data_IF_151423165856
#
_entry.id   IF_151423165856
#
_cell.length_a   1.000
_cell.length_b   1.000
_cell.length_c   1.000
_cell.angle_alpha   90.00
_cell.angle_beta   90.00
_cell.angle_gamma   90.00
#
_symmetry.space_group_name_H-M   'P 1'
#
loop_
_entity.id
_entity.type
_entity.pdbx_description
1 polymer ?
#
# COMPACT_ATOMS: atom_id res chain seq x y z
N UNK A 1 -7.45 0.11 6.90
CA UNK A 1 -7.38 -1.27 6.65
C UNK A 1 -7.74 -1.91 7.61
N UNK A 2 -8.37 -3.37 7.29
CA UNK A 2 -8.42 -4.31 8.31
C UNK A 2 -9.73 -4.10 9.19
N UNK A 3 -10.08 -4.57 9.98
CA UNK A 3 -11.51 -4.38 10.23
C UNK A 3 -12.41 -3.45 10.89
N UNK A 4 -13.77 -2.91 10.34
CA UNK A 4 -14.64 -1.95 9.83
C UNK A 4 -14.57 -1.46 11.36
N UNK A 5 -14.34 -0.18 11.90
CA UNK A 5 -14.59 0.27 12.67
C UNK A 5 -13.77 -0.11 14.44
N UNK A 6 -13.27 -1.13 14.16
CA UNK A 6 -12.08 -1.85 15.15
C UNK A 6 -11.35 -0.76 15.66
N UNK A 7 -10.69 -0.10 15.33
CA UNK A 7 -9.76 1.25 15.58
C UNK A 7 -10.60 2.19 16.73
N UNK A 8 -11.52 2.58 16.10
CA UNK A 8 -13.03 3.78 17.07
C UNK A 8 -13.15 2.81 18.53
N UNK A 9 -13.40 1.23 18.09
CA UNK A 9 -13.71 0.50 19.76
C UNK A 9 -12.00 0.72 20.26
N UNK A 10 -11.29 0.28 19.75
CA UNK A 10 -9.97 0.16 20.55
C UNK A 10 -10.13 1.64 21.15
N UNK A 11 -9.91 2.46 21.07
CA UNK A 11 -9.54 4.04 21.34
C UNK A 11 -10.95 4.48 22.52
N UNK A 12 -12.28 4.14 22.53
CA UNK A 12 -13.54 3.45 23.33
C UNK A 12 -12.68 3.22 24.89
N UNK A 13 -11.95 2.42 24.75
CA UNK A 13 -11.65 1.13 26.00
C UNK A 13 -10.29 0.90 26.48
N UNK A 14 -9.74 2.15 26.81
CA UNK A 14 -8.87 2.23 27.35
C UNK A 14 -7.81 1.27 28.23
N UNK A 15 -8.52 0.21 28.59
CA UNK A 15 -7.97 -1.26 28.91
C UNK A 15 -7.65 -2.43 27.90
N UNK A 16 -8.18 -2.18 26.83
CA UNK A 16 -7.68 -3.14 25.34
C UNK A 16 -6.24 -2.28 25.18
N UNK A 17 -5.52 -1.57 25.81
CA UNK A 17 -4.09 -1.05 25.59
C UNK A 17 -3.13 -0.86 26.84
N UNK A 18 -2.20 -1.06 26.61
CA UNK A 18 -1.25 -0.49 27.51
C UNK A 18 -0.14 0.43 26.92
N UNK A 19 0.29 1.31 27.52
CA UNK A 19 0.97 2.69 27.27
C UNK A 19 2.45 2.23 27.58
N UNK A 20 3.12 2.35 27.05
CA UNK A 20 4.32 1.88 27.01
C UNK A 20 5.34 2.50 26.26
N UNK A 21 7.00 2.54 26.19
CA UNK A 21 7.89 3.68 26.24
C UNK A 21 8.87 2.83 25.05
N UNK A 22 8.96 2.70 23.84
CA UNK A 22 9.09 2.30 23.01
C UNK A 22 11.14 2.41 23.13
N UNK A 23 11.96 1.91 23.11
CA UNK A 23 13.42 2.17 23.46
C UNK A 23 14.04 0.86 22.80
N UNK A 24 15.03 0.75 22.42
CA UNK A 24 15.91 -0.23 22.46
C UNK A 24 15.53 -1.54 22.38
N UNK A 25 15.17 -1.76 21.01
CA UNK A 25 14.32 -3.46 21.05
C UNK A 25 13.88 -3.23 19.30
N UNK A 26 13.82 -4.29 18.92
CA UNK A 26 13.30 -4.41 17.17
C UNK A 26 12.20 -4.24 16.88
N UNK A 27 11.52 -3.92 15.46
CA UNK A 27 10.39 -3.50 15.39
C UNK A 27 9.90 -4.05 13.90
N UNK A 28 8.78 -4.40 13.83
CA UNK A 28 8.40 -4.68 12.37
C UNK A 28 7.51 -3.75 11.76
N UNK A 29 7.41 -2.92 10.46
CA UNK A 29 7.47 -2.14 10.30
C UNK A 29 6.28 -2.67 9.65
N UNK A 30 5.17 -2.15 8.75
CA UNK A 30 4.56 -2.13 7.72
C UNK A 30 4.34 -0.78 7.01
N UNK A 31 5.45 -1.05 6.03
CA UNK A 31 6.34 0.16 5.26
C UNK A 31 4.63 0.95 4.20
N UNK A 32 3.77 -0.04 3.85
CA UNK A 32 2.64 0.30 3.02
C UNK A 32 1.87 1.29 4.18
N UNK A 33 1.64 0.80 5.16
CA UNK A 33 0.63 1.79 6.24
C UNK A 33 1.76 3.19 7.02
N UNK A 34 3.31 2.84 7.11
CA UNK A 34 4.19 3.87 7.09
C UNK A 34 4.20 5.26 6.01
N UNK A 35 4.60 4.90 4.84
CA UNK A 35 5.12 5.73 4.24
C UNK A 35 3.35 6.58 4.02
N UNK A 36 1.59 5.69 3.77
CA UNK A 36 0.59 6.66 3.70
C UNK A 36 0.50 7.70 5.15
N UNK A 37 0.77 6.95 6.38
CA UNK A 37 0.90 7.73 7.82
C UNK A 37 2.24 9.42 7.52
N UNK A 38 3.05 8.49 7.21
CA UNK A 38 4.13 10.12 7.00
C UNK A 38 3.58 11.23 6.31
N UNK A 39 2.95 10.94 4.67
CA UNK A 39 2.65 11.54 4.07
C UNK A 39 1.55 12.02 4.53
N UNK A 40 0.42 11.36 4.85
CA UNK A 40 -1.07 12.48 5.34
C UNK A 40 -0.97 13.14 6.32
N UNK A 41 -0.01 12.72 7.50
CA UNK A 41 0.43 13.13 8.23
C UNK A 41 1.03 14.26 8.87
N UNK A 42 2.19 14.28 7.86
CA UNK A 42 3.04 15.33 8.14
C UNK A 42 2.63 16.72 8.70
N UNK A 43 3.14 17.20 9.59
CA UNK A 43 3.25 18.82 9.94
C UNK A 43 3.15 19.65 9.00
N UNK A 44 3.87 19.30 7.77
CA UNK A 44 4.29 20.00 6.99
C UNK A 44 2.90 20.45 5.76
N UNK A 45 2.34 19.50 5.69
CA UNK A 45 1.00 18.92 4.76
C UNK A 45 1.38 19.27 3.25
N UNK A 46 2.18 17.71 3.21
CA UNK A 46 2.81 17.81 1.80
C UNK A 46 1.54 17.91 0.84
N UNK A 47 2.02 18.38 -0.60
CA UNK A 47 1.38 18.88 -1.42
C UNK A 47 0.55 17.23 -1.69
N UNK A 48 -0.32 17.26 -2.25
CA UNK A 48 -1.34 16.24 -2.98
C UNK A 48 -1.81 16.30 -4.32
N UNK A 49 -1.44 17.72 -4.87
CA UNK A 49 -2.34 18.24 -5.99
C UNK A 49 -1.30 18.39 -7.13
N UNK A 50 -0.48 18.83 -7.39
CA UNK A 50 0.75 19.00 -8.03
C UNK A 50 1.77 17.94 -8.46
N UNK A 51 1.38 16.49 -8.50
CA UNK A 51 2.11 15.28 -8.46
C UNK A 51 3.08 15.59 -7.30
N UNK A 52 2.98 15.81 -6.49
CA UNK A 52 3.57 15.34 -4.63
C UNK A 52 4.67 16.67 -4.11
N UNK A 53 4.94 16.65 -2.98
CA UNK A 53 6.26 16.85 -2.19
C UNK A 53 7.52 16.14 -1.71
N UNK A 54 7.84 15.67 -2.86
CA UNK A 54 9.07 14.67 -2.51
C UNK A 54 9.97 14.94 -1.72
N UNK A 55 10.52 15.85 -1.85
CA UNK A 55 11.35 16.18 -0.77
C UNK A 55 10.72 16.60 0.98
N UNK A 56 10.03 17.38 0.78
CA UNK A 56 9.10 17.10 2.34
C UNK A 56 8.76 16.08 2.74
N UNK A 57 8.34 14.98 1.50
CA UNK A 57 8.23 13.89 2.45
C UNK A 57 9.47 12.59 2.36
N UNK A 58 11.00 13.20 2.26
CA UNK A 58 11.97 12.49 2.32
C UNK A 58 12.20 13.07 3.57
N UNK A 59 12.59 14.02 4.33
CA UNK A 59 12.52 14.64 4.95
C UNK A 59 11.85 14.11 6.69
N UNK A 60 10.65 13.79 6.09
CA UNK A 60 9.54 13.24 7.54
C UNK A 60 10.05 11.72 7.09
N UNK A 61 10.37 11.16 6.21
CA UNK A 61 10.75 9.61 6.52
C UNK A 61 12.39 9.79 7.08
N UNK A 62 13.15 10.85 6.90
CA UNK A 62 14.32 10.65 7.36
C UNK A 62 14.52 11.08 8.76
N UNK A 63 13.17 11.98 9.60
CA UNK A 63 13.15 12.21 10.38
C UNK A 63 12.70 10.79 11.58
N UNK A 64 11.39 10.30 10.98
CA UNK A 64 11.10 9.15 11.60
C UNK A 64 12.38 8.35 11.69
N UNK A 65 12.84 7.58 10.73
CA UNK A 65 14.21 6.87 11.08
C UNK A 65 14.92 7.19 11.85
N UNK A 66 15.37 8.31 11.97
CA UNK A 66 16.21 8.54 13.06
C UNK A 66 15.46 8.92 14.50
N UNK A 67 14.81 8.95 14.54
CA UNK A 67 14.33 8.93 15.61
C UNK A 67 14.16 7.52 16.60
N UNK A 68 13.92 6.73 15.36
CA UNK A 68 14.03 5.08 16.08
C UNK A 68 15.45 5.18 15.92
N UNK A 69 16.56 5.62 15.38
CA UNK A 69 18.30 5.03 15.78
C UNK A 69 18.03 5.85 16.86
N UNK A 70 17.85 6.71 17.21
CA UNK A 70 18.24 8.06 18.64
C UNK A 70 17.65 7.11 19.64
N UNK A 71 16.36 6.06 20.07
CA UNK A 71 15.58 5.73 20.67
C UNK A 71 16.60 4.26 20.98
N UNK A 72 17.65 3.63 20.06
CA UNK A 72 17.86 2.08 19.96
C UNK A 72 16.82 1.38 19.11
N UNK A 73 16.38 1.83 18.41
CA UNK A 73 15.23 0.94 17.81
C UNK A 73 15.35 0.39 16.24
N UNK A 74 15.81 -1.11 16.28
CA UNK A 74 15.87 -1.30 15.03
C UNK A 74 14.56 -2.25 14.41
N UNK A 75 14.51 -0.91 13.02
CA UNK A 75 13.22 -0.93 12.43
C UNK A 75 13.44 -2.30 11.21
N UNK A 76 12.79 -3.24 10.91
CA UNK A 76 12.83 -4.33 9.61
C UNK A 76 11.46 -3.93 9.49
N UNK A 77 11.47 -3.00 7.96
CA UNK A 77 10.39 -3.17 7.04
C UNK A 77 9.59 -3.53 6.16
N UNK A 78 8.65 -3.97 5.96
CA UNK A 78 7.90 -5.01 5.20
C UNK A 78 6.95 -3.87 4.39
N UNK A 79 7.12 -4.02 2.93
CA UNK A 79 6.18 -3.73 1.73
C UNK A 79 5.36 -4.35 1.15
N UNK A 80 4.16 -4.29 0.65
CA UNK A 80 3.20 -5.14 -0.33
C UNK A 80 3.47 -5.51 -1.32
N UNK A 81 3.54 -6.55 -2.10
CA UNK A 81 3.80 -6.95 -3.49
C UNK A 81 2.61 -6.79 -4.39
N UNK A 82 2.74 -7.77 -5.03
CA UNK A 82 1.33 -8.23 -6.49
C UNK A 82 0.16 -8.16 -5.44
N UNK A 83 -1.06 -7.97 -6.04
CA UNK A 83 -2.57 -8.35 -5.98
C UNK A 83 -2.57 -9.36 -6.11
N UNK A 84 -2.62 -10.53 -5.39
CA UNK A 84 -3.46 -11.96 -6.39
C UNK A 84 -4.63 -11.97 -7.13
N UNK A 85 -5.16 -12.94 -7.86
CA UNK A 85 -5.89 -13.05 -8.36
C UNK A 85 -7.16 -12.89 -8.09
N UNK A 86 -7.80 -13.20 -6.81
CA UNK A 86 -9.24 -13.39 -6.32
C UNK A 86 -9.16 -11.94 -5.92
N UNK A 87 -8.60 -10.92 -5.94
CA UNK A 87 -8.37 -9.57 -5.34
C UNK A 87 -8.76 -8.33 -6.80
N UNK A 88 -9.01 -8.49 -7.93
CA UNK A 88 -9.39 -8.37 -8.99
C UNK A 88 -10.53 -7.11 -9.20
N UNK A 89 -11.68 -7.73 -8.36
CA UNK A 89 -12.41 -6.62 -8.09
C UNK A 89 -12.55 -5.46 -6.88
N UNK A 90 -11.71 -6.22 -6.15
CA UNK A 90 -11.60 -5.09 -4.87
C UNK A 90 -10.29 -3.78 -5.32
N UNK A 91 -9.33 -4.39 -6.07
CA UNK A 91 -8.60 -3.77 -7.01
C UNK A 91 -9.43 -2.45 -7.83
N UNK A 92 -10.41 -3.06 -8.82
CA UNK A 92 -10.76 -1.70 -9.41
C UNK A 92 -11.98 -0.86 -8.72
N UNK A 93 -12.56 -1.67 -7.66
CA UNK A 93 -13.43 -0.92 -6.75
C UNK A 93 -12.76 0.38 -5.92
N UNK A 94 -11.40 -0.08 -5.19
CA UNK A 94 -10.09 0.70 -4.99
C UNK A 94 -9.95 1.66 -5.78
N UNK A 95 -9.31 1.61 -7.24
CA UNK A 95 -8.97 2.53 -8.18
C UNK A 95 -10.23 3.22 -8.10
N UNK A 96 -10.86 2.90 -8.23
CA UNK A 96 -12.87 3.95 -8.57
C UNK A 96 -12.52 5.16 -7.48
N UNK A 97 -12.74 4.75 -5.91
CA UNK A 97 -12.46 5.42 -5.01
C UNK A 97 -11.21 6.56 -5.02
N UNK A 98 -10.23 5.66 -5.42
CA UNK A 98 -8.86 7.18 -5.57
C UNK A 98 -9.36 7.77 -6.89
N UNK A 99 -10.26 7.06 -7.91
CA UNK A 99 -10.10 8.22 -8.76
C UNK A 99 -10.90 9.39 -8.63
N UNK A 100 -12.26 9.16 -7.83
CA UNK A 100 -13.58 10.03 -6.68
C UNK A 100 -12.25 11.21 -6.61
N UNK A 101 -11.28 10.57 -5.65
CA UNK A 101 -10.59 11.14 -4.47
C UNK A 101 -9.52 12.06 -5.52
N UNK A 102 -8.93 12.19 -6.46
CA UNK A 102 -8.36 12.51 -7.05
C UNK A 102 -8.65 13.65 -7.91
N UNK A 103 -10.30 13.28 -8.64
CA UNK A 103 -11.26 14.36 -9.19
C UNK A 103 -11.13 15.23 -8.06
N UNK A 104 -11.75 15.23 -6.73
CA UNK A 104 -11.77 16.15 -5.71
C UNK A 104 -10.69 17.01 -5.78
N UNK A 105 -9.52 16.22 -5.35
CA UNK A 105 -8.52 17.29 -4.90
C UNK A 105 -8.00 18.48 -6.41
N UNK A 106 -7.92 17.75 -7.53
CA UNK A 106 -7.87 18.50 -8.72
C UNK A 106 -9.05 20.07 -9.03
N UNK A 107 -10.30 19.71 -8.51
CA UNK A 107 -11.25 20.49 -8.43
C UNK A 107 -11.60 21.26 -7.93
N UNK A 108 -10.91 21.18 -6.55
CA UNK A 108 -10.60 22.20 -5.11
C UNK A 108 -9.99 23.05 -5.42
N UNK A 109 -10.74 24.43 -5.98
CA UNK A 109 -10.20 25.88 -5.79
C UNK A 109 -8.92 26.37 -4.68
N UNK A 110 -7.59 26.42 -5.16
CA UNK A 110 -6.78 27.34 -3.43
C UNK A 110 -7.17 28.21 -3.07
N UNK A 111 -7.53 27.93 -1.70
CA UNK A 111 -7.86 29.22 -0.41
C UNK A 111 -9.71 28.91 0.00
N UNK A 112 -10.52 27.76 -0.93
CA UNK A 112 -11.42 27.96 -0.25
C UNK A 112 -11.61 26.45 0.74
N UNK A 113 -12.47 27.54 1.37
CA UNK A 113 -12.40 27.24 3.44
C UNK A 113 -13.36 25.98 3.34
N UNK A 114 -12.89 24.49 2.28
CA UNK A 114 -13.97 23.50 1.90
C UNK A 114 -13.85 22.73 3.82
N UNK A 115 -14.65 23.01 4.32
CA UNK A 115 -14.76 22.40 5.97
C UNK A 115 -13.81 21.42 6.51
N UNK A 116 -12.56 21.70 6.90
CA UNK A 116 -11.43 21.72 7.22
C UNK A 116 -11.48 19.66 7.35
N UNK A 117 -12.74 19.32 7.34
CA UNK A 117 -13.04 17.56 8.10
C UNK A 117 -12.91 17.01 6.98
N UNK A 118 -12.87 16.82 6.11
CA UNK A 118 -12.94 16.25 4.74
C UNK A 118 -12.60 16.68 3.66
N UNK A 119 -11.26 17.15 3.45
CA UNK A 119 -10.32 17.12 2.39
C UNK A 119 -9.57 15.62 2.05
N UNK A 120 -10.12 14.85 0.22
CA UNK A 120 -9.75 13.85 0.51
C UNK A 120 -8.12 13.72 0.34
N UNK A 121 -7.58 12.65 0.95
CA UNK A 121 -6.49 12.17 0.73
C UNK A 121 -5.91 11.72 -0.42
N UNK A 122 -5.16 12.20 -1.76
CA UNK A 122 -4.30 11.06 -2.38
C UNK A 122 -3.35 11.19 -2.62
N UNK A 123 -2.76 9.54 -2.53
CA UNK A 123 -0.80 9.18 -2.46
C UNK A 123 -0.35 9.21 -3.50
N UNK A 124 0.39 10.52 -3.74
CA UNK A 124 1.28 11.29 -5.28
C UNK A 124 1.99 9.40 -5.72
N UNK A 125 2.24 9.25 -6.91
CA UNK A 125 2.37 7.77 -7.47
C UNK A 125 3.60 7.57 -7.09
N UNK A 126 4.75 8.27 -6.91
CA UNK A 126 6.25 7.99 -6.29
C UNK A 126 6.56 7.73 -4.76
N UNK A 127 5.85 8.18 -3.67
CA UNK A 127 5.95 8.35 -3.05
C UNK A 127 6.55 6.75 -2.20
N UNK A 128 5.96 5.98 -2.71
CA UNK A 128 6.34 4.33 -2.46
C UNK A 128 8.18 4.01 -2.96
N UNK A 129 7.92 4.38 -4.14
CA UNK A 129 9.24 4.46 -4.71
C UNK A 129 10.40 5.40 -4.38
N UNK A 130 9.86 6.50 -4.10
CA UNK A 130 11.20 7.54 -2.92
C UNK A 130 11.26 6.78 -1.28
N UNK A 131 10.23 6.39 -1.18
CA UNK A 131 10.45 5.65 0.59
C UNK A 131 11.33 4.33 0.27
N UNK A 132 11.39 3.61 -0.73
CA UNK A 132 12.51 2.46 -0.74
C UNK A 132 13.92 2.91 -1.11
N UNK A 133 13.61 4.11 -1.80
CA UNK A 133 15.36 4.39 -2.17
C UNK A 133 16.12 5.33 -1.09
N UNK A 134 14.99 5.98 -0.01
CA UNK A 134 15.05 6.31 1.16
C UNK A 134 15.66 5.40 2.35
N UNK A 135 14.94 4.00 2.17
CA UNK A 135 15.51 2.53 2.74
C UNK A 135 16.94 1.97 2.55
N UNK A 136 17.15 2.24 1.53
CA UNK A 136 18.62 2.09 0.71
C UNK A 136 19.55 3.24 0.84
N UNK A 137 19.05 4.39 0.94
CA UNK A 137 20.10 5.34 1.09
C UNK A 137 20.44 5.65 2.58
N UNK A 138 19.57 4.76 3.39
CA UNK A 138 20.03 5.10 4.91
C UNK A 138 20.25 3.48 5.96
N UNK A 139 20.45 2.23 4.91
CA UNK A 139 20.92 1.00 5.24
C UNK A 139 19.74 0.29 6.15
N UNK A 140 18.07 0.60 6.02
CA UNK A 140 17.19 0.23 6.86
C UNK A 140 17.14 -1.06 6.05
N UNK A 141 16.99 -1.72 6.66
CA UNK A 141 16.56 -3.21 6.24
C UNK A 141 15.18 -3.53 5.89
N UNK A 142 14.73 -3.82 5.20
CA UNK A 142 13.69 -4.02 4.10
C UNK A 142 13.44 -4.99 3.22
N UNK A 143 12.31 -5.87 3.30
CA UNK A 143 11.58 -6.31 2.24
C UNK A 143 10.62 -6.03 1.42
N UNK A 144 10.32 -6.09 0.28
CA UNK A 144 9.49 -6.15 -0.62
C UNK A 144 8.76 -7.68 -0.88
N UNK A 145 7.65 -7.87 -0.12
CA UNK A 145 6.49 -8.69 -0.33
C UNK A 145 5.99 -9.72 -1.53
N UNK A 146 5.95 -10.73 -1.99
CA UNK A 146 5.69 -10.89 -3.14
C UNK A 146 3.97 -10.80 -3.58
N UNK A 147 3.65 -10.78 -2.56
CA UNK A 147 1.67 -10.84 -2.57
C UNK A 147 1.71 -9.68 -1.38
N UNK A 148 0.59 -10.04 -0.03
CA UNK A 148 0.46 -9.04 0.81
C UNK A 148 1.61 -9.52 1.88
N UNK A 149 1.45 -8.23 2.75
CA UNK A 149 2.61 -8.40 3.74
C UNK A 149 2.43 -8.94 5.25
N UNK A 150 1.08 -9.08 5.37
CA UNK A 150 0.33 -9.06 6.64
C UNK A 150 0.82 -10.30 6.76
N UNK A 151 1.09 -11.52 6.44
CA UNK A 151 1.42 -13.06 6.78
C UNK A 151 3.08 -12.68 6.87
N UNK A 152 4.17 -12.36 5.93
CA UNK A 152 5.13 -12.42 6.33
C UNK A 152 5.69 -11.18 8.05
N UNK A 153 4.49 -9.94 7.86
CA UNK A 153 4.94 -9.46 9.00
C UNK A 153 4.48 -9.71 10.36
N UNK A 154 3.49 -10.87 10.19
CA UNK A 154 3.32 -11.94 11.23
C UNK A 154 3.88 -12.75 12.00
N UNK A 155 4.53 -13.23 10.92
CA UNK A 155 5.54 -14.64 10.53
C UNK A 155 6.91 -13.85 10.87
N UNK A 156 7.64 -12.96 10.76
CA UNK A 156 8.89 -11.95 11.33
C UNK A 156 8.81 -11.72 12.45
N UNK A 157 7.69 -10.77 13.07
CA UNK A 157 7.11 -10.32 14.75
C UNK A 157 7.46 -11.44 15.35
N UNK A 158 7.21 -12.60 14.59
CA UNK A 158 6.86 -13.57 16.31
C UNK A 158 8.24 -13.91 15.59
N UNK A 159 9.51 -14.26 15.13
CA UNK A 159 10.08 -15.08 15.00
C UNK A 159 11.37 -14.52 15.61
N UNK A 160 11.53 -12.89 14.85
CA UNK A 160 12.27 -11.88 15.85
C UNK A 160 11.79 -11.62 17.07
N UNK A 161 10.82 -12.19 17.77
CA UNK A 161 10.19 -11.80 18.83
C UNK A 161 10.08 -9.92 19.15
N UNK A 162 9.65 -9.28 18.07
CA UNK A 162 9.15 -7.82 17.53
C UNK A 162 7.96 -7.28 18.01
N UNK A 163 7.81 -6.16 18.15
CA UNK A 163 6.24 -5.89 18.16
C UNK A 163 6.09 -5.30 16.57
N UNK A 164 4.66 -5.09 16.06
CA UNK A 164 4.61 -4.47 14.89
C UNK A 164 3.68 -3.62 14.52
N UNK A 165 4.08 -2.38 14.04
CA UNK A 165 4.56 -0.95 14.16
C UNK A 165 3.07 -0.84 12.65
N UNK A 166 1.45 -0.59 12.23
CA UNK A 166 1.17 -0.35 11.83
C UNK A 166 -0.12 0.37 11.93
N UNK A 167 -1.14 0.34 11.19
CA UNK A 167 -2.45 1.49 10.68
C UNK A 167 -3.01 0.12 10.80
N UNK A 168 -3.05 -1.09 10.42
CA UNK A 168 -3.89 -2.00 9.88
C UNK A 168 -4.24 -2.80 11.40
N UNK A 169 -5.58 -2.85 11.55
CA UNK A 169 -6.36 -3.64 12.77
C UNK A 169 -5.79 -5.00 12.70
N UNK A 170 -5.62 -5.47 11.50
CA UNK A 170 -5.78 -6.52 10.96
C UNK A 170 -4.92 -7.68 12.23
N UNK A 171 -3.42 -7.00 13.30
CA UNK A 171 -2.75 -7.05 13.85
C UNK A 171 -3.38 -7.29 15.08
N UNK A 172 -4.31 -6.87 15.16
CA UNK A 172 -4.78 -7.20 16.65
C UNK A 172 -5.50 -8.94 16.74
N UNK A 173 -5.95 -9.34 15.47
CA UNK A 173 -6.57 -10.34 15.39
C UNK A 173 -5.22 -11.70 15.60
N UNK A 174 -4.35 -11.51 14.55
CA UNK A 174 -3.04 -12.59 14.45
C UNK A 174 -2.17 -12.44 15.82
N UNK A 175 -2.07 -13.68 16.12
CA UNK A 175 -1.85 -13.94 17.57
C UNK A 175 0.34 -13.57 17.35
N UNK A 176 0.33 -11.75 17.47
CA UNK A 176 1.84 -11.20 17.33
C UNK A 176 1.76 -11.41 19.26
N UNK A 177 3.35 -11.85 19.36
CA UNK A 177 3.59 -12.68 20.37
C UNK A 177 4.13 -10.85 21.35
N UNK A 178 4.60 -10.13 20.35
CA UNK A 178 5.35 -8.58 21.02
C UNK A 178 3.74 -7.40 20.86
N UNK A 179 3.04 -8.09 20.87
CA UNK A 179 1.79 -7.27 20.46
C UNK A 179 1.55 -6.38 19.12
N UNK A 180 0.97 -5.14 19.01
CA UNK A 180 0.58 -4.73 18.13
C UNK A 180 0.80 -2.75 18.21
N UNK A 181 1.55 -2.10 17.77
CA UNK A 181 1.64 -0.93 18.04
C UNK A 181 0.97 0.21 16.81
N UNK A 182 -0.22 1.17 17.38
CA UNK A 182 -0.87 1.48 16.23
C UNK A 182 -0.30 2.87 15.78
N UNK A 183 0.01 2.69 14.59
CA UNK A 183 1.03 4.58 14.42
C UNK A 183 0.52 5.78 14.68
N UNK A 184 -1.44 5.72 14.50
CA UNK A 184 -1.80 7.02 15.19
C UNK A 184 -1.35 7.34 16.58
N UNK A 185 -0.60 6.07 17.75
CA UNK A 185 -0.52 6.37 18.86
C UNK A 185 0.90 6.33 19.31
N UNK A 186 1.83 6.06 17.97
CA UNK A 186 3.05 6.00 18.24
C UNK A 186 3.62 7.13 17.95
N UNK A 187 4.24 8.04 19.29
CA UNK A 187 4.54 9.03 19.24
C UNK A 187 5.64 10.08 19.05
N UNK A 188 6.12 9.47 17.69
CA UNK A 188 7.87 9.37 17.30
C UNK A 188 8.10 11.21 17.37
N UNK A 189 7.45 12.12 16.83
CA UNK A 189 7.49 13.62 16.86
C UNK A 189 7.73 14.30 18.51
N UNK A 190 7.43 12.87 19.75
CA UNK A 190 7.46 13.63 20.70
C UNK A 190 8.22 12.82 21.76
N UNK A 191 8.98 12.28 21.18
CA UNK A 191 10.31 11.48 21.97
C UNK A 191 10.83 12.13 22.98
N UNK A 192 11.27 11.52 24.02
CA UNK A 192 11.75 11.98 25.26
C UNK A 192 12.67 11.50 26.03
N UNK A 193 13.83 11.65 25.92
CA UNK A 193 14.74 11.10 27.09
C UNK A 193 15.47 9.01 26.24
N UNK A 194 15.36 9.95 24.78
CA UNK A 194 15.09 8.35 24.19
C UNK A 194 14.18 7.76 24.30
N UNK A 195 13.24 7.92 24.52
CA UNK A 195 11.94 7.01 24.60
C UNK A 195 10.71 7.24 23.76
N UNK A 196 9.77 6.67 22.84
CA UNK A 196 9.11 7.04 22.08
C UNK A 196 7.57 6.60 23.20
N UNK A 197 6.71 7.38 22.98
CA UNK A 197 5.40 6.81 24.13
C UNK A 197 4.60 6.20 22.76
N UNK A 198 3.63 4.92 23.39
CA UNK A 198 3.20 4.54 22.55
C UNK A 198 2.05 3.84 23.01
N UNK A 199 1.32 3.31 22.59
CA UNK A 199 0.10 2.36 22.81
C UNK A 199 0.36 0.65 22.38
N UNK A 200 0.11 -0.09 23.30
CA UNK A 200 0.39 -1.60 23.08
C UNK A 200 -0.78 -1.94 22.94
N UNK A 201 -1.46 -2.75 21.49
CA UNK A 201 -2.28 -3.45 21.97
C UNK A 201 -2.18 -5.01 21.55
N UNK A 202 -2.77 -5.78 22.14
CA UNK A 202 -2.32 -7.53 22.97
C UNK A 202 -3.71 -8.24 22.65
N UNK A 203 -3.63 -9.10 22.09
CA UNK A 203 -4.76 -10.42 21.56
C UNK A 203 -5.05 -10.59 22.73
N UNK A 204 -4.23 -10.85 23.76
CA UNK A 204 -4.92 -11.63 25.08
C UNK A 204 -5.63 -10.56 26.07
N UNK A 205 -5.15 -9.66 26.06
CA UNK A 205 -5.89 -8.26 26.57
C UNK A 205 -7.26 -8.13 26.33
N UNK A 206 -6.98 -8.34 24.64
CA UNK A 206 -8.77 -8.43 23.88
C UNK A 206 -9.57 -9.38 24.47
N UNK A 207 -8.99 -10.92 24.38
CA UNK A 207 -9.72 -11.98 24.75
C UNK A 207 -10.14 -11.78 26.44
N UNK A 208 -8.98 -11.27 27.22
CA UNK A 208 -9.64 -11.11 28.57
C UNK A 208 -10.95 -10.13 28.62
N UNK A 209 -10.96 -8.61 28.35
CA UNK A 209 -11.94 -7.62 28.45
C UNK A 209 -13.18 -8.41 27.87
N UNK A 210 -13.05 -8.95 26.88
CA UNK A 210 -14.17 -9.91 26.29
C UNK A 210 -14.75 -11.10 26.54
N UNK A 211 -13.73 -11.54 27.45
CA UNK A 211 -13.92 -13.18 27.61
C UNK A 211 -14.39 -14.03 26.53
N UNK A 212 -13.48 -13.72 25.30
CA UNK A 212 -13.72 -14.35 24.35
C UNK A 212 -12.60 -15.53 23.96
N UNK A 213 -12.51 -16.94 23.91
CA UNK A 213 -11.71 -17.73 23.78
C UNK A 213 -10.61 -17.19 22.38
N UNK A 214 -9.65 -17.01 22.44
CA UNK A 214 -8.52 -16.95 21.70
C UNK A 214 -8.71 -17.39 20.23
N UNK A 215 -9.40 -18.45 19.99
CA UNK A 215 -9.52 -19.52 19.14
C UNK A 215 -10.41 -19.02 17.96
N UNK A 216 -11.61 -18.00 18.73
CA UNK A 216 -12.44 -17.26 17.93
C UNK A 216 -12.31 -16.24 17.09
N UNK A 217 -11.06 -15.54 17.61
CA UNK A 217 -10.43 -13.83 16.98
C UNK A 217 -10.79 -14.27 15.39
N UNK A 218 -10.26 -15.18 14.65
CA UNK A 218 -10.62 -15.19 13.30
C UNK A 218 -12.14 -15.45 12.63
N UNK A 219 -13.09 -15.82 13.72
CA UNK A 219 -14.16 -15.78 13.26
C UNK A 219 -15.09 -14.49 13.66
N UNK A 220 -14.49 -13.89 14.86
CA UNK A 220 -15.05 -12.48 14.91
C UNK A 220 -14.41 -11.66 13.59
N UNK A 221 -13.36 -11.26 13.62
CA UNK A 221 -12.85 -10.90 12.51
C UNK A 221 -13.53 -10.87 10.94
N UNK A 222 -13.74 -12.08 11.10
CA UNK A 222 -14.55 -12.41 9.89
C UNK A 222 -15.70 -12.13 9.59
N UNK A 223 -16.51 -12.86 10.26
CA UNK A 223 -18.01 -12.02 10.80
C UNK A 223 -17.96 -10.26 10.77
N UNK A 224 -17.29 -9.54 11.39
CA UNK A 224 -16.89 -8.11 11.45
C UNK A 224 -16.85 -7.05 10.48
N UNK A 225 -16.60 -8.02 9.15
CA UNK A 225 -15.80 -7.35 8.06
C UNK A 225 -14.77 -6.73 7.89
N UNK A 226 -13.96 -7.80 7.63
CA UNK A 226 -12.68 -7.10 6.82
C UNK A 226 -12.32 -7.26 5.55
N UNK A 227 -11.30 -7.32 4.68
CA UNK A 227 -11.24 -7.14 3.69
C UNK A 227 -11.77 -8.95 2.67
N UNK A 228 -12.49 -9.30 3.47
CA UNK A 228 -12.56 -10.68 2.92
C UNK A 228 -14.42 -10.79 2.97
N UNK A 229 -14.71 -10.61 3.91
CA UNK A 229 -16.08 -11.31 4.29
C UNK A 229 -16.96 -10.12 5.36
N UNK A 230 -18.24 -10.32 5.28
CA UNK A 230 -18.51 -9.50 6.28
C UNK A 230 -20.14 -10.01 6.61
N UNK A 231 -20.76 -10.16 7.99
CA UNK A 231 -21.71 -10.18 7.99
C UNK A 231 -23.40 -9.56 8.32
N UNK A 232 -24.11 -9.66 8.05
CA UNK A 232 -25.25 -8.51 8.06
C UNK A 232 -25.20 -7.40 9.45
N UNK A 233 -25.79 -6.58 9.23
CA UNK A 233 -25.52 -5.46 10.11
C UNK A 233 -26.85 -5.45 11.08
N UNK A 234 -27.91 -5.47 10.83
CA UNK A 234 -28.97 -5.20 11.73
C UNK A 234 -29.15 -5.63 13.07
N UNK A 235 -29.16 -7.39 13.36
CA UNK A 235 -29.45 -8.30 14.63
C UNK A 235 -28.35 -7.97 15.70
N UNK A 236 -26.75 -7.90 15.10
CA UNK A 236 -26.12 -8.05 16.65
C UNK A 236 -26.24 -6.48 17.28
N UNK A 237 -26.52 -5.39 16.11
CA UNK A 237 -26.28 -3.99 16.91
C UNK A 237 -27.73 -3.56 17.63
N UNK A 238 -28.97 -4.22 17.21
CA UNK A 238 -29.82 -4.51 18.11
C UNK A 238 -29.52 -4.90 19.35
N UNK A 239 -29.17 -6.04 19.58
CA UNK A 239 -29.19 -6.42 20.75
C UNK A 239 -27.64 -6.15 21.51
N UNK A 240 -26.97 -5.35 21.41
CA UNK A 240 -26.32 -4.50 21.93
C UNK A 240 -26.87 -3.54 23.09
N UNK A 241 -26.73 -3.64 24.24
CA UNK A 241 -26.74 -2.26 25.03
C UNK A 241 -25.84 -0.77 24.94
N UNK A 242 -24.04 -1.38 24.37
CA UNK A 242 -23.81 -0.36 24.58
C UNK A 242 -24.16 0.82 23.71
N UNK A 243 -23.29 1.92 24.14
CA UNK A 243 -23.71 3.15 23.87
C UNK A 243 -22.93 3.74 22.63
N UNK A 244 -23.06 4.17 21.38
CA UNK A 244 -22.16 4.33 20.38
C UNK A 244 -22.57 4.46 18.76
N UNK A 245 -22.01 4.55 17.97
CA UNK A 245 -22.33 4.36 16.60
C UNK A 245 -22.63 2.85 16.61
N UNK A 246 -23.44 2.99 15.06
CA UNK A 246 -24.63 1.79 14.89
C UNK A 246 -23.45 -0.36 14.60
N UNK A 247 -22.02 0.71 14.16
CA UNK A 247 -21.00 -0.16 13.45
C UNK A 247 -20.68 -0.50 14.96
N UNK A 248 -20.10 0.01 15.91
CA UNK A 248 -19.51 -0.18 16.90
C UNK A 248 -20.43 -1.00 17.96
N UNK A 249 -21.50 -0.70 17.86
CA UNK A 249 -22.96 -1.65 18.42
C UNK A 249 -22.96 -2.67 18.21
N UNK A 250 -22.54 -2.91 16.96
CA UNK A 250 -22.06 -4.31 16.32
C UNK A 250 -20.80 -4.98 16.60
N UNK A 251 -20.23 -4.66 16.62
CA UNK A 251 -19.05 -5.15 17.11
C UNK A 251 -19.06 -5.93 18.47
N UNK A 252 -19.28 -5.09 18.91
CA UNK A 252 -19.96 -5.44 20.74
C UNK A 252 -20.94 -6.38 20.94
N UNK A 253 -22.01 -6.39 20.06
CA UNK A 253 -23.04 -7.88 19.42
C UNK A 253 -22.65 -8.71 19.57
N UNK A 254 -21.41 -8.52 18.55
CA UNK A 254 -20.50 -9.82 17.81
C UNK A 254 -19.96 -10.67 19.10
N UNK A 255 -19.14 -10.07 19.81
CA UNK A 255 -17.92 -9.80 20.63
C UNK A 255 -18.86 -11.06 21.82
N UNK A 256 -19.73 -9.89 22.34
CA UNK A 256 -21.05 -10.56 23.45
C UNK A 256 -21.59 -11.68 23.42
N UNK A 257 -22.01 -12.14 21.80
CA UNK A 257 -22.49 -13.15 21.33
C UNK A 257 -21.22 -14.56 21.15
N UNK A 258 -20.37 -13.86 20.58
CA UNK A 258 -19.31 -15.37 20.77
C UNK A 258 -18.46 -15.92 21.91
N UNK A 259 -18.81 -14.86 23.19
CA UNK A 259 -18.47 -15.32 24.40
C UNK A 259 -19.22 -15.82 25.06
N UNK A 260 -21.06 -16.37 24.82
CA UNK A 260 -21.65 -16.64 25.46
C UNK A 260 -21.67 -17.90 24.85
N UNK A 261 -20.88 -18.39 23.51
CA UNK A 261 -20.92 -19.89 23.15
C UNK A 261 -20.43 -20.89 24.12
N UNK A 262 -21.06 -21.85 24.22
CA UNK A 262 -20.05 -23.02 25.46
C UNK A 262 -19.60 -23.97 24.51
N UNK A 263 -18.18 -23.66 23.94
CA UNK A 263 -17.78 -24.54 23.21
C UNK A 263 -15.88 -24.99 23.72
N UNK A 264 -16.24 -25.17 25.10
CA UNK A 264 -15.07 -25.39 26.04
C UNK A 264 -13.92 -27.03 25.59
N UNK A 265 -15.26 -27.79 25.16
CA UNK A 265 -14.87 -29.25 25.09
C UNK A 265 -14.53 -29.81 23.87
N UNK A 266 -14.17 -28.98 22.80
CA UNK A 266 -14.09 -29.15 21.26
C UNK A 266 -12.49 -28.57 21.13
N UNK A 267 -11.97 -28.95 20.13
CA UNK A 267 -10.47 -27.78 19.73
C UNK A 267 -10.88 -27.39 19.02
N UNK A 268 -9.65 -26.10 18.81
CA UNK A 268 -9.92 -24.72 18.34
C UNK A 268 -10.43 -24.96 17.03
N UNK A 269 -10.21 -26.01 15.76
CA UNK A 269 -10.88 -26.15 14.50
C UNK A 269 -12.67 -25.71 14.41
N UNK A 270 -12.87 -27.44 15.30
CA UNK A 270 -14.05 -27.05 15.50
C UNK A 270 -14.76 -25.96 16.32
N UNK A 271 -14.26 -25.40 17.21
CA UNK A 271 -14.74 -24.36 17.96
C UNK A 271 -14.75 -23.36 16.90
N UNK A 272 -14.34 -22.95 15.94
CA UNK A 272 -14.72 -21.95 14.63
C UNK A 272 -15.34 -22.52 13.90
N UNK A 273 -15.66 -23.40 13.31
CA UNK A 273 -16.64 -24.05 12.21
C UNK A 273 -17.81 -23.81 13.53
N UNK A 274 -18.19 -24.35 14.43
CA UNK A 274 -19.24 -24.30 15.60
C UNK A 274 -19.76 -22.55 15.45
N UNK A 275 -19.02 -21.80 16.05
CA UNK A 275 -18.82 -20.36 16.37
C UNK A 275 -19.36 -19.92 15.12
N UNK A 276 -18.84 -20.00 13.82
CA UNK A 276 -19.14 -19.28 12.76
C UNK A 276 -20.92 -19.64 12.28
N UNK A 277 -21.34 -21.00 12.12
CA UNK A 277 -22.24 -22.14 11.79
C UNK A 277 -23.40 -21.66 12.68
N UNK A 278 -23.01 -21.00 14.38
CA UNK A 278 -24.15 -20.06 15.06
C UNK A 278 -23.94 -19.26 14.48
N UNK A 279 -22.99 -17.65 14.35
CA UNK A 279 -23.75 -16.68 14.11
C UNK A 279 -24.35 -16.23 12.61
N UNK A 280 -23.84 -16.84 11.49
CA UNK A 280 -24.62 -17.15 10.64
C UNK A 280 -26.17 -17.25 10.78
N UNK A 281 -26.06 -18.83 11.72
CA UNK A 281 -27.64 -18.98 11.70
C UNK A 281 -28.28 -17.46 12.97
N UNK A 282 -27.61 -17.25 13.30
CA UNK A 282 -28.21 -16.21 14.30
C UNK A 282 -28.80 -14.83 13.42
N UNK A 283 -28.13 -14.66 12.16
CA UNK A 283 -28.45 -13.54 10.90
C UNK A 283 -29.19 -14.23 10.25
N UNK A 284 -29.49 -15.69 10.33
CA UNK A 284 -30.40 -15.61 9.00
C UNK A 284 -29.95 -15.86 7.66
N UNK A 285 -28.61 -15.21 7.93
CA UNK A 285 -27.75 -15.85 6.64
C UNK A 285 -26.97 -16.64 5.92
N UNK A 286 -26.79 -17.25 4.90
CA UNK A 286 -26.01 -18.64 3.91
C UNK A 286 -24.87 -18.05 4.23
N UNK A 287 -23.98 -19.15 4.68
CA UNK A 287 -22.51 -19.13 4.79
C UNK A 287 -21.83 -19.17 3.62
N UNK A 288 -21.17 -17.95 3.10
CA UNK A 288 -20.64 -17.98 2.54
C UNK A 288 -18.80 -18.66 2.42
N UNK A 289 -18.22 -18.86 1.10
CA UNK A 289 -16.63 -19.65 1.14
C UNK A 289 -16.39 -18.45 1.85
N UNK A 290 -16.55 -17.51 1.34
CA UNK A 290 -15.50 -15.71 1.72
C UNK A 290 -15.18 -15.87 3.15
N UNK A 291 -15.73 -16.48 4.39
CA UNK A 291 -15.78 -16.54 5.66
C UNK A 291 -15.02 -17.47 6.34
N UNK A 292 -14.93 -18.72 5.47
CA UNK A 292 -14.08 -19.72 5.58
C UNK A 292 -12.26 -19.46 5.30
N UNK A 293 -12.67 -18.71 4.11
CA UNK A 293 -11.37 -18.00 3.53
C UNK A 293 -10.38 -16.78 4.35
N UNK A 294 -11.82 -16.21 4.82
CA UNK A 294 -11.22 -15.01 5.67
C UNK A 294 -10.83 -15.72 7.59
N UNK A 295 -11.20 -16.44 8.26
CA UNK A 295 -10.37 -17.16 8.87
C UNK A 295 -9.05 -17.43 8.73
N UNK A 296 -8.95 -18.66 7.35
CA UNK A 296 -8.02 -19.08 7.16
C UNK A 296 -6.86 -18.09 7.16
N UNK A 297 -6.99 -17.03 6.81
CA UNK A 297 -6.07 -15.97 6.81
C UNK A 297 -5.35 -15.88 7.82
N UNK A 298 -5.71 -15.79 8.81
CA UNK A 298 -5.16 -15.75 10.10
C UNK A 298 -4.87 -16.79 11.27
N UNK A 299 -5.65 -17.97 11.02
CA UNK A 299 -5.10 -19.41 11.02
C UNK A 299 -3.31 -19.77 10.31
N UNK A 300 -3.80 -19.54 9.60
CA UNK A 300 -2.57 -20.21 8.83
C UNK A 300 -2.12 -19.52 7.78
N UNK A 301 -1.58 -18.26 7.89
CA UNK A 301 -1.04 -17.19 7.04
C UNK A 301 0.24 -17.62 6.07
N UNK A 302 -0.17 -17.60 5.16
CA UNK A 302 0.38 -18.18 4.28
C UNK A 302 1.38 -17.74 3.21
N UNK A 303 2.78 -17.28 2.84
CA UNK A 303 3.44 -16.55 2.15
C UNK A 303 2.85 -16.89 0.62
N UNK A 304 2.66 -15.45 -0.21
CA UNK A 304 2.33 -15.72 -1.83
C UNK A 304 3.74 -16.21 -2.38
N UNK A 305 3.21 -17.66 -3.18
CA UNK A 305 3.92 -17.71 -3.66
C UNK A 305 4.12 -17.59 -5.53
N UNK A 306 4.80 -17.18 -6.36
CA UNK A 306 4.74 -16.78 -7.48
C UNK A 306 5.59 -17.44 -8.34
N UNK A 307 5.19 -18.22 -10.02
CA UNK A 307 6.09 -18.85 -10.56
C UNK A 307 7.06 -18.18 -11.51
N UNK A 308 7.59 -17.42 -11.14
CA UNK A 308 8.71 -16.28 -11.49
C UNK A 308 10.01 -16.51 -11.60
N UNK A 309 11.03 -16.86 -11.78
CA UNK A 309 12.09 -17.36 -11.95
C UNK A 309 12.84 -16.28 -10.70
N UNK A 310 13.70 -17.06 -10.11
CA UNK A 310 14.17 -17.18 -8.78
C UNK A 310 15.04 -15.82 -8.72
N UNK A 311 16.00 -15.34 -9.15
CA UNK A 311 16.59 -14.36 -9.77
C UNK A 311 15.33 -12.98 -9.80
N UNK A 312 14.13 -13.12 -10.65
CA UNK A 312 13.39 -11.63 -10.56
C UNK A 312 12.93 -11.70 -9.16
N UNK A 313 12.13 -12.80 -8.42
CA UNK A 313 11.85 -12.58 -6.51
C UNK A 313 12.56 -12.05 -6.30
N UNK A 314 14.27 -12.37 -6.17
CA UNK A 314 15.01 -11.94 -5.49
C UNK A 314 14.98 -10.50 -6.07
N UNK A 315 15.45 -9.94 -7.14
CA UNK A 315 15.07 -8.22 -7.46
C UNK A 315 13.86 -7.63 -6.75
N UNK A 316 12.94 -8.20 -7.11
CA UNK A 316 11.30 -7.65 -6.74
C UNK A 316 11.53 -7.58 -4.96
N UNK A 317 12.33 -8.46 -4.15
CA UNK A 317 12.36 -8.67 -2.48
C UNK A 317 13.15 -7.72 -2.25
N UNK A 318 14.34 -7.33 -3.01
CA UNK A 318 15.27 -6.29 -2.65
C UNK A 318 14.88 -4.83 -3.13
N UNK A 319 13.36 -4.56 -3.74
CA UNK A 319 13.51 -3.01 -4.17
C UNK A 319 13.97 -2.71 -5.59
N UNK A 320 14.60 -3.82 -6.14
CA UNK A 320 15.44 -3.31 -7.44
C UNK A 320 14.27 -3.39 -8.42
N UNK A 321 13.20 -4.45 -8.66
CA UNK A 321 12.44 -4.41 -9.43
C UNK A 321 10.51 -4.07 -9.03
N UNK A 322 10.15 -3.75 -9.77
CA UNK A 322 8.87 -3.00 -9.13
C UNK A 322 7.69 -3.96 -9.61
N UNK A 323 6.70 -4.32 -8.21
CA UNK A 323 5.99 -5.49 -8.02
C UNK A 323 4.60 -5.50 -9.04
N UNK A 324 4.66 -4.74 -10.09
CA UNK A 324 3.53 -4.63 -11.23
C UNK A 324 4.09 -5.51 -11.89
N UNK A 325 4.91 -5.86 -12.06
CA UNK A 325 5.78 -7.05 -12.48
C UNK A 325 5.10 -8.68 -12.74
N UNK A 326 4.99 -8.58 -11.29
CA UNK A 326 4.20 -9.66 -10.63
C UNK A 326 2.76 -9.91 -11.08
N UNK A 327 1.80 -8.86 -11.14
CA UNK A 327 0.34 -8.99 -11.72
C UNK A 327 0.56 -8.95 -13.41
N UNK A 328 1.13 -8.66 -14.09
CA UNK A 328 1.91 -8.74 -15.16
C UNK A 328 1.64 -10.04 -15.92
N UNK A 329 2.63 -10.42 -15.17
CA UNK A 329 3.64 -12.03 -15.51
C UNK A 329 2.32 -13.03 -15.44
N UNK A 330 1.67 -13.36 -14.19
CA UNK A 330 0.99 -14.14 -13.62
C UNK A 330 -0.77 -13.61 -14.00
N UNK A 331 -1.02 -12.71 -13.96
CA UNK A 331 -2.70 -12.25 -14.31
C UNK A 331 -3.03 -11.43 -15.84
N UNK A 332 -1.58 -10.80 -16.54
CA UNK A 332 -1.62 -9.88 -17.62
C UNK A 332 -2.59 -8.94 -17.47
N UNK A 333 -2.04 -8.00 -16.28
CA UNK A 333 -3.18 -7.15 -15.63
C UNK A 333 -2.58 -6.41 -15.38
N UNK A 334 -2.74 -5.28 -15.58
CA UNK A 334 -2.02 -3.93 -15.06
C UNK A 334 -2.95 -2.95 -14.65
N UNK A 335 -2.92 -2.26 -13.39
CA UNK A 335 -3.43 -1.24 -12.57
C UNK A 335 -3.03 0.20 -12.51
N UNK A 336 -3.22 1.14 -13.57
CA UNK A 336 -2.73 2.05 -13.36
C UNK A 336 -3.69 3.43 -12.29
N UNK A 337 -2.57 3.61 -11.21
CA UNK A 337 -2.71 4.32 -10.45
C UNK A 337 -3.33 5.49 -10.48
N UNK A 338 -5.26 6.11 -10.15
CA UNK A 338 -5.03 7.58 -10.48
C UNK A 338 -4.35 8.25 -10.12
N UNK A 339 -4.35 9.15 -10.94
CA UNK A 339 -3.62 10.77 -10.48
C UNK A 339 -4.49 11.77 -10.25
N UNK A 340 -3.81 13.14 -9.60
CA UNK A 340 -4.56 14.13 -9.66
C UNK A 340 -3.88 14.95 -10.77
N UNK A 341 -4.87 15.25 -11.69
CA UNK A 341 -4.78 15.46 -13.15
C UNK A 341 -5.66 16.53 -13.71
N UNK A 342 -6.44 17.08 -15.08
CA UNK A 342 -7.10 17.46 -15.65
C UNK A 342 -7.66 16.14 -16.65
N UNK A 343 -9.11 15.97 -15.47
CA UNK A 343 -9.73 15.07 -16.06
C UNK A 343 -10.61 15.53 -17.43
N UNK A 344 -10.66 16.38 -17.94
CA UNK A 344 -10.78 17.19 -19.41
C UNK A 344 -10.08 16.88 -20.31
N UNK A 345 -8.63 16.25 -20.00
CA UNK A 345 -7.97 15.33 -20.93
C UNK A 345 -7.78 14.21 -20.63
N UNK A 346 -7.49 13.13 -22.11
CA UNK A 346 -7.03 12.17 -21.91
C UNK A 346 -6.21 11.36 -20.85
N UNK A 347 -6.45 10.28 -20.07
CA UNK A 347 -5.41 9.77 -18.96
C UNK A 347 -3.72 10.52 -19.68
N UNK A 348 -3.31 10.89 -18.70
CA UNK A 348 -1.43 11.15 -18.66
C UNK A 348 -1.08 9.97 -18.94
N UNK A 349 -1.25 8.05 -18.76
CA UNK A 349 -0.77 7.63 -18.69
C UNK A 349 -0.60 7.16 -20.98
N UNK A 350 -1.59 7.69 -21.01
CA UNK A 350 -1.45 7.52 -22.76
C UNK A 350 -0.02 8.05 -23.55
N UNK A 351 0.53 8.83 -22.59
CA UNK A 351 1.80 9.32 -22.93
C UNK A 351 3.03 7.89 -23.24
N UNK A 352 2.71 7.49 -22.08
CA UNK A 352 3.39 5.88 -22.19
C UNK A 352 2.66 5.14 -22.86
N UNK A 353 1.99 4.89 -23.52
CA UNK A 353 1.64 3.61 -23.82
C UNK A 353 2.36 2.75 -24.64
N UNK A 354 2.92 3.33 -25.62
CA UNK A 354 3.95 2.60 -26.60
C UNK A 354 4.69 1.79 -25.60
N UNK A 355 5.56 2.28 -24.14
CA UNK A 355 6.45 2.16 -23.64
C UNK A 355 6.01 0.92 -22.94
N UNK A 356 4.73 0.65 -22.85
CA UNK A 356 3.78 -0.37 -21.80
C UNK A 356 3.89 -1.20 -22.93
N UNK A 357 3.32 -1.08 -23.94
CA UNK A 357 3.05 -2.63 -24.93
C UNK A 357 4.68 -3.05 -25.19
N UNK A 358 5.73 -2.25 -25.25
CA UNK A 358 6.86 -2.92 -25.70
C UNK A 358 7.09 -4.15 -24.30
N UNK A 359 6.59 -3.15 -22.61
CA UNK A 359 7.25 -4.09 -21.31
C UNK A 359 6.26 -5.30 -21.65
N UNK A 360 5.26 -5.46 -21.75
CA UNK A 360 4.11 -6.34 -21.87
C UNK A 360 4.56 -7.35 -22.65
N UNK A 361 5.35 -6.80 -23.98
CA UNK A 361 5.46 -7.83 -25.03
C UNK A 361 7.26 -8.51 -24.84
N UNK A 362 7.85 -7.85 -23.77
CA UNK A 362 9.00 -8.42 -23.02
C UNK A 362 8.46 -9.64 -21.43
N UNK A 363 7.38 -8.98 -20.95
CA UNK A 363 7.39 -9.74 -19.64
C UNK A 363 6.38 -10.91 -20.03
N UNK A 364 5.67 -11.21 -21.24
CA UNK A 364 4.31 -11.77 -21.14
C UNK A 364 4.40 -12.97 -22.80
N UNK A 365 5.66 -12.39 -23.16
CA UNK A 365 5.61 -13.77 -24.92
C UNK A 365 5.01 -12.95 -25.79
N UNK A 366 4.62 -11.95 -25.68
CA UNK A 366 3.13 -11.41 -26.83
C UNK A 366 1.86 -11.30 -26.43
N UNK A 367 2.03 -11.72 -25.33
CA UNK A 367 0.36 -11.93 -24.88
C UNK A 367 0.17 -10.58 -24.55
N UNK A 368 -1.36 -10.11 -24.57
CA UNK A 368 -2.40 -8.67 -24.48
C UNK A 368 -2.27 -8.80 -22.97
N UNK A 369 -2.22 -7.41 -22.31
CA UNK A 369 -2.66 -7.15 -21.31
C UNK A 369 -3.59 -6.21 -20.99
N UNK A 370 -4.44 -6.32 -19.77
CA UNK A 370 -5.84 -5.41 -19.60
C UNK A 370 -5.48 -4.78 -18.83
N UNK A 371 -5.40 -3.24 -19.12
CA UNK A 371 -4.87 -1.86 -18.41
C UNK A 371 -6.31 -1.91 -18.21
N UNK A 372 -6.36 -1.33 -16.93
CA UNK A 372 -7.56 -0.19 -15.58
C UNK A 372 -7.11 1.31 -15.87
N UNK A 373 -7.87 1.54 -16.56
CA UNK A 373 -7.13 3.01 -16.47
C UNK A 373 -8.18 4.03 -16.30
N UNK A 374 -8.15 5.55 -16.36
CA UNK A 374 -9.51 6.04 -16.32
C UNK A 374 -9.67 6.60 -18.05
N UNK A 375 -11.17 6.19 -18.86
CA UNK A 375 -11.85 7.05 -19.52
C UNK A 375 -12.39 7.93 -18.85
N UNK A 376 -12.30 9.33 -19.17
CA UNK A 376 -13.00 10.14 -18.57
C UNK A 376 -13.09 10.16 -16.37
N UNK A 377 -14.19 10.28 -16.37
CA UNK A 377 -14.33 10.27 -14.93
C UNK A 377 -14.47 8.67 -14.81
N UNK A 378 -14.31 7.47 -14.99
CA UNK A 378 -14.86 6.12 -15.07
C UNK A 378 -13.45 5.33 -15.28
N UNK A 379 -13.34 4.47 -14.64
CA UNK A 379 -12.38 3.14 -14.89
C UNK A 379 -12.85 2.18 -15.82
N UNK A 380 -12.36 2.12 -16.81
CA UNK A 380 -12.35 0.61 -17.59
C UNK A 380 -11.24 0.17 -17.90
N UNK A 381 -11.51 -1.27 -18.45
CA UNK A 381 -10.65 -1.76 -18.87
C UNK A 381 -10.37 -2.01 -20.37
N UNK A 382 -9.05 -2.14 -20.31
CA UNK A 382 -8.36 -1.11 -21.80
C UNK A 382 -7.78 -3.18 -22.32
N UNK A 383 -8.10 -3.87 -23.46
CA UNK A 383 -6.93 -5.11 -24.20
C UNK A 383 -5.84 -3.64 -24.72
N UNK A 384 -4.42 -4.07 -24.59
CA UNK A 384 -3.22 -3.51 -25.17
C UNK A 384 -2.49 -4.68 -25.25
N UNK A 385 -2.60 -4.15 -26.91
CA UNK A 385 -1.54 -5.34 -27.50
C UNK A 385 0.30 -5.14 -27.19
N UNK A 386 0.76 -6.11 -26.89
CA UNK A 386 2.06 -6.09 -26.53
C UNK A 386 2.86 -6.31 -27.88
N UNK A 387 3.63 -5.41 -27.65
CA UNK A 387 5.02 -5.31 -29.25
C UNK A 387 6.45 -6.43 -28.70
N UNK A 388 6.09 -7.04 -29.14
CA UNK A 388 7.62 -8.44 -29.18
C UNK A 388 8.36 -7.75 -29.87
N UNK A 389 9.47 -7.58 -29.48
CA UNK A 389 10.47 -6.89 -30.44
C UNK A 389 11.41 -8.14 -30.95
N UNK A 390 11.68 -7.82 -31.84
CA UNK A 390 12.77 -8.95 -32.90
C UNK A 390 13.95 -8.89 -31.89
N UNK A 391 14.69 -10.56 -32.56
CA UNK A 391 16.01 -11.16 -31.75
C UNK A 391 16.96 -9.40 -32.26
N UNK A 392 16.92 -8.84 -33.14
CA UNK A 392 17.44 -7.58 -33.68
C UNK A 392 17.02 -6.33 -32.78
N UNK A 393 15.84 -6.22 -32.20
CA UNK A 393 15.59 -5.00 -31.56
C UNK A 393 15.66 -5.43 -29.95
N UNK A 394 15.54 -6.59 -29.74
CA UNK A 394 15.99 -7.06 -28.21
C UNK A 394 17.25 -6.57 -27.92
N UNK A 395 18.53 -6.90 -29.04
CA UNK A 395 19.99 -6.63 -28.84
C UNK A 395 19.75 -5.09 -28.98
N UNK A 396 18.70 -4.10 -29.79
CA UNK A 396 18.69 -2.76 -29.50
C UNK A 396 18.27 -1.84 -28.30
N UNK A 397 17.53 -2.99 -27.87
CA UNK A 397 17.22 -2.22 -26.09
C UNK A 397 18.26 -2.23 -25.29
N UNK A 398 19.62 -2.25 -25.91
CA UNK A 398 20.77 -1.86 -24.62
C UNK A 398 20.94 -0.97 -24.87
N UNK A 399 20.84 0.16 -24.30
CA UNK A 399 21.47 1.64 -23.93
C UNK A 399 21.99 2.29 -25.02
N UNK A 400 23.16 1.41 -25.47
CA UNK A 400 24.07 1.54 -26.67
C UNK A 400 23.36 1.57 -28.08
N UNK A 401 22.14 1.34 -28.26
CA UNK A 401 21.86 1.91 -29.56
C UNK A 401 20.43 3.43 -29.18
N UNK A 402 20.36 3.56 -28.13
CA UNK A 402 19.41 5.36 -28.26
C UNK A 402 20.67 6.24 -28.33
N UNK A 403 21.73 5.58 -28.49
CA UNK A 403 23.40 6.62 -28.45
C UNK A 403 23.58 6.54 -29.82
N UNK A 404 22.79 5.62 -30.81
CA UNK A 404 23.36 5.58 -32.10
C UNK A 404 23.49 7.28 -32.73
N UNK A 405 22.54 7.79 -32.81
CA UNK A 405 22.71 9.41 -33.22
C UNK A 405 23.25 10.29 -32.33
N UNK A 406 23.42 10.26 -30.80
CA UNK A 406 24.18 11.27 -29.67
C UNK A 406 25.50 10.61 -29.20
N UNK A 407 26.19 11.59 -29.12
CA UNK A 407 27.28 11.49 -28.25
C UNK A 407 27.09 11.60 -26.85
N UNK A 408 27.04 10.35 -25.74
CA UNK A 408 26.71 10.68 -24.53
C UNK A 408 28.03 10.53 -23.77
N UNK A 409 29.06 10.56 -24.47
CA UNK A 409 30.50 10.46 -23.70
C UNK A 409 30.79 11.59 -22.54
N UNK A 410 30.26 12.89 -23.26
CA UNK A 410 30.31 14.20 -22.47
C UNK A 410 29.19 14.50 -21.22
N UNK A 411 28.24 13.41 -20.74
CA UNK A 411 26.50 13.57 -20.41
C UNK A 411 27.58 12.71 -19.04
N UNK A 412 27.20 12.86 -18.15
CA UNK A 412 27.13 12.49 -16.58
C UNK A 412 26.04 11.22 -17.16
N UNK A 413 26.44 10.00 -16.22
CA UNK A 413 25.55 8.69 -16.41
C UNK A 413 24.31 8.67 -15.86
N UNK A 414 23.90 9.14 -14.81
CA UNK A 414 22.67 9.89 -13.75
C UNK A 414 22.00 10.77 -15.14
N UNK A 415 22.24 11.33 -16.32
CA UNK A 415 21.87 12.24 -17.12
C UNK A 415 21.64 12.01 -18.38
N UNK A 416 22.60 10.63 -18.45
CA UNK A 416 22.20 9.92 -20.13
C UNK A 416 20.49 9.39 -20.00
N UNK A 417 20.01 8.67 -19.51
CA UNK A 417 18.92 8.53 -19.85
C UNK A 417 17.70 9.37 -20.10
N UNK A 418 18.14 10.35 -19.31
CA UNK A 418 17.17 11.83 -19.38
C UNK A 418 17.29 12.29 -20.34
N UNK A 419 18.41 12.23 -21.04
CA UNK A 419 18.86 13.37 -22.74
C UNK A 419 18.26 12.15 -23.39
N UNK A 420 18.84 11.21 -23.59
CA UNK A 420 18.21 9.91 -24.34
C UNK A 420 16.55 10.47 -24.20
N UNK A 421 15.95 9.94 -23.35
CA UNK A 421 14.43 10.28 -23.19
C UNK A 421 13.44 11.79 -23.77
N UNK A 422 14.38 12.66 -23.65
CA UNK A 422 14.08 13.79 -24.17
C UNK A 422 14.29 14.24 -25.62
N UNK A 423 15.63 13.49 -26.31
CA UNK A 423 15.54 13.65 -27.82
C UNK A 423 14.55 12.47 -28.15
N UNK A 424 14.21 11.37 -27.58
CA UNK A 424 13.09 10.40 -28.39
C UNK A 424 12.07 11.55 -28.57
N UNK A 425 11.39 12.27 -27.54
CA UNK A 425 10.51 12.38 -27.43
C UNK A 425 10.55 13.91 -28.87
N UNK A 426 11.52 14.56 -28.84
CA UNK A 426 11.60 15.76 -29.49
C UNK A 426 11.71 15.14 -31.09
N UNK A 427 12.15 14.22 -31.39
CA UNK A 427 12.27 13.78 -32.64
C UNK A 427 10.68 13.11 -32.68
N UNK A 428 10.07 12.23 -32.17
CA UNK A 428 8.97 11.94 -32.45
C UNK A 428 8.16 13.18 -32.42
N UNK A 429 8.40 14.27 -31.73
CA UNK A 429 7.43 15.51 -32.55
C UNK A 429 7.67 16.31 -33.80
N UNK A 430 8.90 16.07 -33.92
CA UNK A 430 8.96 16.48 -35.39
C UNK A 430 8.42 15.38 -36.98
N UNK A 431 8.57 13.84 -36.51
CA UNK A 431 8.01 12.92 -37.24
C UNK A 431 6.16 12.82 -37.12
N UNK A 432 5.63 13.10 -35.38
CA UNK A 432 4.68 12.94 -35.59
C UNK A 432 4.18 14.26 -34.60
N UNK A 433 3.90 15.21 -34.67
CA UNK A 433 3.43 16.77 -34.27
C UNK A 433 1.94 16.36 -33.60
N UNK A 434 1.67 15.83 -32.54
CA UNK A 434 0.46 15.96 -31.56
C UNK A 434 0.54 16.72 -30.58
N UNK A 435 -0.17 17.50 -30.50
CA UNK A 435 -0.29 18.48 -29.25
C UNK A 435 -0.22 17.81 -27.89
N UNK A 436 -0.16 16.16 -27.20
CA UNK A 436 0.40 15.49 -26.68
C UNK A 436 1.61 15.33 -25.95
N UNK A 437 2.65 15.37 -27.57
CA UNK A 437 3.53 15.23 -28.08
C UNK A 437 4.28 16.26 -27.26
N UNK A 438 3.79 18.02 -27.77
CA UNK A 438 4.28 19.18 -27.11
C UNK A 438 4.60 19.09 -25.42
N UNK A 439 3.05 18.74 -25.09
CA UNK A 439 2.96 19.07 -23.63
C UNK A 439 3.64 17.88 -22.65
N UNK A 440 4.57 16.38 -23.56
CA UNK A 440 5.92 15.84 -23.44
C UNK A 440 6.83 16.35 -22.79
N UNK A 441 6.81 16.92 -24.29
CA UNK A 441 8.63 17.52 -24.10
C UNK A 441 8.62 19.11 -23.29
N UNK A 442 7.57 19.79 -22.74
CA UNK A 442 7.78 20.93 -22.12
C UNK A 442 7.46 20.17 -20.45
N UNK A 443 6.86 19.25 -20.21
CA UNK A 443 7.01 18.32 -18.73
C UNK A 443 8.59 17.93 -18.58
N UNK A 444 8.75 17.78 -19.85
CA UNK A 444 10.54 17.20 -19.55
C UNK A 444 11.14 18.13 -19.27
N UNK A 445 11.43 19.28 -20.32
CA UNK A 445 12.37 20.32 -20.55
C UNK A 445 12.18 21.29 -18.62
N UNK A 446 10.71 21.22 -18.59
CA UNK A 446 10.36 21.99 -16.65
C UNK A 446 11.54 20.85 -15.39
N UNK A 447 11.37 20.25 -15.41
CA UNK A 447 12.29 18.62 -14.80
C UNK A 447 13.44 18.94 -15.04
N UNK A 448 13.87 19.29 -16.22
CA UNK A 448 15.41 20.01 -16.18
C UNK A 448 15.74 21.36 -15.56
N UNK A 449 14.62 22.17 -15.41
CA UNK A 449 15.21 23.62 -14.59
C UNK A 449 15.06 23.36 -13.31
N UNK A 450 14.52 22.67 -13.04
CA UNK A 450 14.56 22.66 -11.43
C UNK A 450 15.53 22.51 -10.70
N UNK A 451 16.90 22.23 -10.97
CA UNK A 451 17.91 22.04 -10.01
C UNK A 451 19.25 23.04 -10.68
N UNK A 452 19.47 23.73 -9.67
CA UNK A 452 20.63 24.49 -9.95
C UNK A 452 21.19 25.15 -8.59
N UNK A 453 20.10 25.60 -7.90
CA UNK A 453 20.98 27.07 -6.88
C UNK A 453 20.32 26.88 -5.81
N UNK A 454 20.00 25.70 -4.69
CA UNK A 454 20.04 25.40 -3.63
C UNK A 454 21.26 24.44 -2.87
N UNK A 455 21.87 25.51 -2.17
CA UNK A 455 22.80 24.65 -1.63
C UNK A 455 22.45 23.87 -0.44
N UNK A 456 22.18 22.65 -0.36
CA UNK A 456 21.75 21.64 0.30
C UNK A 456 20.63 20.40 0.53
N UNK A 457 20.64 20.47 -1.06
CA UNK A 457 19.69 18.90 -1.51
C UNK A 457 20.47 18.49 -2.65
N UNK A 458 20.69 17.10 -2.27
CA UNK A 458 21.02 16.21 -2.77
C UNK A 458 20.05 15.89 -4.23
N UNK A 459 20.76 15.16 -5.36
CA UNK A 459 20.26 15.45 -6.35
C UNK A 459 19.02 14.12 -6.89
N UNK A 460 17.85 14.51 -6.70
CA UNK A 460 16.76 13.66 -7.10
C UNK A 460 15.53 14.55 -7.66
N UNK A 461 15.80 15.25 -8.69
CA UNK A 461 14.43 15.01 -9.56
C UNK A 461 14.85 13.55 -11.14
N UNK A 462 14.70 12.67 -10.10
CA UNK A 462 14.85 11.19 -11.17
C UNK A 462 13.51 11.37 -12.22
N UNK A 463 13.94 10.99 -13.44
CA UNK A 463 12.98 11.06 -14.32
C UNK A 463 11.99 10.10 -14.57
N UNK A 464 11.19 10.05 -13.77
CA UNK A 464 9.84 9.14 -13.70
C UNK A 464 9.04 9.01 -14.88
N UNK A 465 9.35 8.91 -16.20
CA UNK A 465 8.10 8.39 -16.53
C UNK A 465 9.18 7.09 -17.42
N UNK A 466 10.16 6.49 -16.96
CA UNK A 466 10.50 5.13 -17.31
C UNK A 466 10.84 4.50 -16.39
N UNK A 467 10.55 3.09 -15.90
CA UNK A 467 10.94 2.39 -14.85
C UNK A 467 12.48 2.05 -15.41
N UNK A 468 13.20 2.03 -14.61
CA UNK A 468 14.68 1.36 -14.85
C UNK A 468 14.58 0.31 -15.33
#
# INVERSE_FOLDING_TARGET
MGILKLEDLLDQIPSLCEEVNIEKTGLIIDGAALYYFLYYYSNLKLDQRCGGDYPGFKDEVCNFFKTLQDCEVTPYVFLDGGSGSDKREHLVSHLKKKLEKAKTVAETELGCTVRKRYRPNVLPPLVRDVFIEILKEKDIEFKQCLGEADPEIFSAANQNQCAVLSIDTDFCIYDVHKGFLHLKHFEWKRKKDGKIPAKLYTRSKFCEHFKLDPALMPVFASIAGNDCSRLGKEIFANESSSPGQNDIKRLYGMLTFLSKLKLDSCNDSVKREQALQNAVNHVREIEDRSFKLSIQKYVEPTKTDSELPLWVLQKIERGELTTFVINIVDQKTMILPALVEDFSQPSSYTAAYCIRQYFYGLLTGGQMCTEYDRDREEIKDKRVPSILLSSDDQKQLQLERLHETLDLGNIPDHLKLPVCVTVFWFKRLQHHPKPETVHCLHALLLGFMYHHDSPGKSHWVTWYIFPR
#
